data_IF_715006206707
#
_entry.id   IF_715006206707
#
_cell.length_a   1.000
_cell.length_b   1.000
_cell.length_c   1.000
_cell.angle_alpha   90.00
_cell.angle_beta   90.00
_cell.angle_gamma   90.00
#
_symmetry.space_group_name_H-M   'P 1'
#
loop_
_entity.id
_entity.type
_entity.pdbx_description
1 polymer ?
#
# COMPACT_ATOMS: atom_id res chain seq x y z
N UNK A 1 13.97 -14.91 -3.63
CA UNK A 1 13.37 -15.76 -5.44
C UNK A 1 13.58 -15.71 -6.44
N UNK A 2 13.64 -16.81 -7.47
CA UNK A 2 14.53 -15.90 -8.74
C UNK A 2 13.82 -15.15 -9.83
N UNK A 3 13.86 -14.18 -10.58
CA UNK A 3 13.42 -13.20 -10.98
C UNK A 3 12.67 -13.75 -11.67
N UNK A 4 12.65 -14.56 -12.76
CA UNK A 4 11.33 -15.56 -13.32
C UNK A 4 10.31 -15.76 -12.77
N UNK A 5 10.44 -16.33 -11.64
CA UNK A 5 9.53 -17.13 -10.92
C UNK A 5 8.73 -16.26 -10.13
N UNK A 6 9.28 -14.84 -9.59
CA UNK A 6 8.27 -13.68 -9.35
C UNK A 6 7.71 -13.11 -10.22
N UNK A 7 8.03 -13.05 -11.76
CA UNK A 7 7.54 -12.21 -12.68
C UNK A 7 6.35 -13.13 -13.24
N UNK A 8 6.11 -14.90 -12.71
CA UNK A 8 5.38 -15.70 -13.31
C UNK A 8 3.92 -15.21 -12.37
N UNK A 9 4.53 -15.57 -11.08
CA UNK A 9 3.97 -15.28 -10.19
C UNK A 9 3.24 -13.95 -9.96
N UNK A 10 3.44 -13.07 -10.33
CA UNK A 10 2.65 -11.57 -10.28
C UNK A 10 1.89 -11.82 -11.74
N UNK A 11 2.28 -12.19 -12.67
CA UNK A 11 1.00 -12.24 -14.19
C UNK A 11 0.06 -13.30 -13.13
N UNK A 12 0.28 -14.32 -12.58
CA UNK A 12 -1.37 -15.39 -12.25
C UNK A 12 -1.53 -14.15 -11.74
N UNK A 13 -1.34 -13.46 -10.26
CA UNK A 13 -1.88 -12.46 -9.40
C UNK A 13 -2.83 -11.71 -10.37
N UNK A 14 -1.98 -11.06 -11.26
CA UNK A 14 -3.14 -10.01 -11.89
C UNK A 14 -3.93 -10.77 -13.10
N UNK A 15 -3.62 -11.49 -13.91
CA UNK A 15 -4.90 -12.28 -14.19
C UNK A 15 -5.68 -13.18 -13.34
N UNK A 16 -5.87 -13.41 -12.28
CA UNK A 16 -7.03 -13.25 -11.06
C UNK A 16 -7.36 -12.28 -10.79
N UNK A 17 -7.07 -10.93 -10.09
CA UNK A 17 -7.47 -9.79 -10.11
C UNK A 17 -8.35 -9.14 -11.28
N UNK A 18 -8.25 -9.31 -12.41
CA UNK A 18 -8.64 -9.01 -13.70
C UNK A 18 -10.36 -9.85 -13.75
N UNK A 19 -10.19 -11.27 -13.68
CA UNK A 19 -11.03 -11.81 -13.58
C UNK A 19 -12.23 -11.33 -12.13
N UNK A 20 -11.49 -11.27 -11.13
CA UNK A 20 -12.63 -10.72 -9.55
C UNK A 20 -12.99 -9.64 -9.78
N UNK A 21 -12.20 -8.35 -10.29
CA UNK A 21 -12.83 -6.92 -10.87
C UNK A 21 -14.41 -7.21 -11.35
N UNK A 22 -13.85 -8.26 -12.79
CA UNK A 22 -15.68 -8.24 -13.32
C UNK A 22 -16.78 -9.29 -12.59
N UNK A 23 -16.13 -9.72 -11.60
CA UNK A 23 -17.01 -10.38 -11.02
C UNK A 23 -18.48 -10.02 -10.44
N UNK A 24 -19.83 -10.69 -10.08
CA UNK A 24 -20.37 -9.91 -10.03
C UNK A 24 -20.65 -9.38 -8.44
N UNK A 25 -19.87 -10.17 -7.57
CA UNK A 25 -19.48 -9.76 -5.84
C UNK A 25 -18.64 -8.73 -6.19
N UNK A 26 -17.64 -8.31 -6.57
CA UNK A 26 -17.15 -6.92 -6.76
C UNK A 26 -18.15 -5.74 -7.46
N UNK A 27 -18.59 -5.74 -8.29
CA UNK A 27 -20.03 -5.35 -8.85
C UNK A 27 -20.85 -4.48 -8.19
N UNK A 28 -21.40 -5.51 -7.30
CA UNK A 28 -22.09 -5.60 -6.31
C UNK A 28 -21.33 -4.75 -5.12
N UNK A 29 -20.33 -4.56 -4.51
CA UNK A 29 -19.33 -4.27 -3.58
C UNK A 29 -19.43 -2.39 -3.82
N UNK A 30 -18.63 -2.62 -5.29
CA UNK A 30 -18.77 -0.77 -5.71
C UNK A 30 -20.13 -0.12 -5.69
N UNK A 31 -21.24 -0.93 -5.74
CA UNK A 31 -21.98 -0.12 -5.52
C UNK A 31 -22.52 0.28 -4.20
N UNK A 32 -21.95 0.05 -3.21
CA UNK A 32 -22.24 0.28 -1.87
C UNK A 32 -20.94 1.31 -1.40
N UNK A 33 -20.85 2.03 -2.37
CA UNK A 33 -19.47 3.22 -2.10
C UNK A 33 -19.50 3.92 -3.10
N UNK A 34 -19.95 5.69 -2.99
CA UNK A 34 -19.22 6.81 -3.46
C UNK A 34 -18.03 6.68 -3.10
N UNK A 35 -17.24 7.02 -4.73
CA UNK A 35 -15.77 7.79 -4.92
C UNK A 35 -15.45 9.19 -4.01
N UNK A 36 -14.54 9.16 -3.32
CA UNK A 36 -14.12 10.20 -2.06
C UNK A 36 -12.56 10.88 -3.31
N UNK A 37 -12.95 12.11 -3.40
CA UNK A 37 -12.05 12.29 -4.03
C UNK A 37 -11.03 13.47 -3.87
N UNK A 38 -10.91 13.58 -1.89
CA UNK A 38 -9.72 14.22 -1.70
C UNK A 38 -9.19 13.74 -0.39
N UNK A 39 -8.41 12.27 -1.12
CA UNK A 39 -7.90 11.55 0.38
C UNK A 39 -6.49 11.05 -0.25
N UNK A 40 -5.75 10.30 0.34
CA UNK A 40 -4.33 9.96 0.48
C UNK A 40 -4.88 8.73 -0.48
N UNK A 41 -3.99 8.28 -1.63
CA UNK A 41 -4.15 7.35 -2.79
C UNK A 41 -3.03 5.71 -1.18
N UNK A 42 -3.04 5.91 -0.30
CA UNK A 42 -2.55 5.06 0.32
C UNK A 42 -2.75 3.49 1.03
N UNK A 43 -4.31 3.73 0.99
CA UNK A 43 -5.01 2.52 1.04
C UNK A 43 -6.59 2.61 0.33
N UNK A 44 -7.52 1.94 -0.30
CA UNK A 44 -8.59 1.98 -1.10
C UNK A 44 -9.37 2.22 0.64
N UNK A 45 -10.69 3.60 -0.09
CA UNK A 45 -11.19 4.47 0.62
C UNK A 45 -12.24 4.30 -0.03
N UNK A 46 -13.16 4.88 0.84
CA UNK A 46 -15.01 4.99 0.12
C UNK A 46 -15.59 5.35 1.02
N UNK A 47 -17.01 6.15 0.78
CA UNK A 47 -17.81 6.91 1.63
C UNK A 47 -19.00 6.13 1.24
N UNK A 48 -19.39 5.07 2.37
CA UNK A 48 -20.58 3.97 2.27
C UNK A 48 -21.92 5.13 1.80
N UNK A 49 -22.48 4.60 1.30
CA UNK A 49 -23.94 4.82 0.99
C UNK A 49 -24.52 4.79 2.17
N UNK A 50 -25.95 5.57 1.99
CA UNK A 50 -26.84 5.53 3.28
C UNK A 50 -27.80 4.15 3.70
N UNK A 51 -28.18 3.87 5.19
CA UNK A 51 -28.10 2.49 5.56
C UNK A 51 -29.47 2.34 4.56
N UNK A 52 -30.38 3.63 4.05
CA UNK A 52 -31.72 3.37 3.20
C UNK A 52 -31.43 2.84 1.98
N UNK A 53 -30.31 2.74 1.70
CA UNK A 53 -29.83 2.13 0.06
C UNK A 53 -29.33 0.79 0.19
N UNK A 54 -29.03 0.46 1.45
CA UNK A 54 -27.82 -0.82 1.66
C UNK A 54 -28.99 -1.87 2.45
N UNK A 55 -28.74 -3.36 1.90
CA UNK A 55 -28.92 -4.36 2.94
C UNK A 55 -27.77 -4.31 4.29
N UNK A 56 -27.29 -3.95 3.90
CA UNK A 56 -26.00 -4.43 5.50
C UNK A 56 -24.86 -3.05 4.99
N UNK A 57 -24.63 -2.75 6.18
CA UNK A 57 -23.38 -1.51 7.03
C UNK A 57 -22.48 -2.01 5.69
N UNK A 58 -21.78 -1.63 4.80
CA UNK A 58 -20.23 -2.01 4.12
C UNK A 58 -19.13 -1.77 5.23
N UNK A 59 -18.00 -2.50 5.16
CA UNK A 59 -17.17 -2.53 6.05
C UNK A 59 -15.60 -3.27 5.35
N UNK A 60 -14.49 -2.43 5.71
CA UNK A 60 -13.52 -2.73 5.26
C UNK A 60 -12.65 -3.79 6.56
N UNK A 61 -11.35 -4.64 6.40
CA UNK A 61 -10.34 -5.22 7.01
C UNK A 61 -9.20 -4.95 6.46
N UNK A 62 -8.53 -3.78 7.64
CA UNK A 62 -7.33 -3.82 7.14
C UNK A 62 -6.15 -4.15 8.12
N UNK A 63 -5.20 -5.37 8.22
CA UNK A 63 -4.76 -5.12 9.04
C UNK A 63 -3.02 -4.54 8.52
N UNK A 64 -2.60 -4.26 9.63
CA UNK A 64 -1.10 -3.71 9.63
C UNK A 64 -0.14 -4.84 8.73
N UNK A 65 0.83 -4.31 8.63
CA UNK A 65 1.58 -5.31 7.27
C UNK A 65 2.39 -6.44 7.92
N UNK A 66 2.66 -6.33 9.41
CA UNK A 66 3.22 -7.09 10.17
C UNK A 66 2.15 -8.26 10.33
N UNK A 67 0.69 -7.96 10.34
CA UNK A 67 -0.28 -8.99 10.39
C UNK A 67 -0.43 -9.62 9.12
N UNK A 68 -0.20 -8.78 7.85
CA UNK A 68 0.01 -9.51 6.37
C UNK A 68 0.99 -10.53 6.36
N UNK A 69 1.89 -10.00 6.81
CA UNK A 69 2.92 -11.23 6.94
C UNK A 69 2.89 -12.43 7.57
N UNK A 70 2.43 -12.30 8.64
CA UNK A 70 1.58 -13.45 8.91
C UNK A 70 0.53 -13.87 8.35
N UNK A 71 -0.41 -13.71 7.78
CA UNK A 71 -1.36 -14.42 6.80
C UNK A 71 -0.79 -15.26 5.86
N UNK A 72 0.04 -14.47 4.66
CA UNK A 72 0.57 -14.47 3.65
C UNK A 72 2.16 -15.19 3.13
N UNK A 73 2.71 -15.10 4.65
CA UNK A 73 4.00 -15.34 4.85
C UNK A 73 5.61 -15.12 3.74
N UNK A 74 5.29 -13.66 3.70
CA UNK A 74 6.31 -12.99 3.35
C UNK A 74 7.04 -11.98 4.58
N UNK A 75 8.42 -11.60 4.39
CA UNK A 75 9.40 -10.59 5.22
C UNK A 75 8.83 -9.28 4.90
N UNK A 76 8.24 -8.84 6.19
CA UNK A 76 8.04 -7.09 6.11
C UNK A 76 9.45 -6.22 5.47
N UNK A 77 10.48 -6.58 5.84
CA UNK A 77 11.53 -5.75 5.65
C UNK A 77 11.81 -5.82 3.93
N UNK A 78 11.78 -6.80 3.45
CA UNK A 78 11.63 -7.38 2.24
C UNK A 78 10.47 -6.92 1.60
N UNK A 79 9.18 -6.58 1.76
CA UNK A 79 8.07 -5.82 1.38
C UNK A 79 8.25 -4.52 1.37
N UNK A 80 8.97 -3.40 2.37
CA UNK A 80 9.23 -2.11 2.02
C UNK A 80 10.41 -1.70 1.17
N UNK A 81 11.76 -2.58 0.88
CA UNK A 81 12.05 -2.41 0.13
C UNK A 81 12.70 -3.37 -0.87
N UNK A 82 11.74 -4.34 -1.33
CA UNK A 82 11.99 -4.89 -2.85
C UNK A 82 10.63 -4.66 -3.85
N UNK A 83 10.08 -3.67 -4.91
CA UNK A 83 9.19 -3.42 -5.61
C UNK A 83 8.67 -4.67 -5.88
N UNK A 84 9.08 -6.11 -6.21
CA UNK A 84 8.48 -6.80 -6.51
C UNK A 84 7.70 -7.54 -5.39
N UNK A 85 8.48 -7.98 -4.19
CA UNK A 85 7.70 -8.40 -3.12
C UNK A 85 6.55 -7.67 -2.68
N UNK A 86 6.74 -6.56 -2.77
CA UNK A 86 5.33 -5.56 -2.44
C UNK A 86 4.68 -5.64 -3.08
N UNK A 87 4.28 -5.49 -4.70
CA UNK A 87 3.75 -5.81 -5.77
C UNK A 87 2.86 -6.97 -5.40
N UNK A 88 3.98 -8.13 -5.62
CA UNK A 88 3.25 -9.34 -5.29
C UNK A 88 2.02 -9.63 -4.11
N UNK A 89 2.72 -8.97 -2.83
CA UNK A 89 2.14 -9.28 -1.38
C UNK A 89 0.47 -8.26 -1.61
N UNK A 90 0.97 -7.03 -2.22
CA UNK A 90 -0.27 -5.87 -2.99
C UNK A 90 -1.52 -6.92 -3.37
N UNK A 91 -0.83 -7.61 -4.47
CA UNK A 91 -1.80 -8.31 -5.24
C UNK A 91 -2.55 -9.16 -4.33
N UNK A 92 -1.82 -10.58 -3.44
CA UNK A 92 -2.00 -11.41 -2.83
C UNK A 92 -3.31 -10.54 -1.56
N UNK A 93 -2.94 -9.95 -0.86
CA UNK A 93 -3.40 -8.89 -0.10
C UNK A 93 -5.22 -8.62 -0.64
N UNK A 94 -5.30 -8.04 -1.80
CA UNK A 94 -6.74 -7.56 -2.54
C UNK A 94 -7.42 -9.11 -2.67
N UNK A 95 -6.44 -10.43 -3.15
CA UNK A 95 -7.88 -11.47 -3.26
C UNK A 95 -7.61 -11.71 -2.17
N UNK A 96 -6.71 -11.93 -1.05
CA UNK A 96 -7.19 -12.53 0.04
C UNK A 96 -8.46 -11.91 1.14
N UNK A 97 -8.10 -10.16 1.27
CA UNK A 97 -9.24 -10.05 1.30
C UNK A 97 -10.53 -10.24 0.98
N UNK A 98 -10.88 -9.78 -0.90
CA UNK A 98 -12.02 -10.52 -1.45
C UNK A 98 -12.08 -12.06 -1.16
N UNK A 99 -11.42 -13.23 -0.57
CA UNK A 99 -11.85 -14.23 -0.82
C UNK A 99 -11.95 -14.53 0.47
N UNK A 100 -11.57 -14.40 1.78
CA UNK A 100 -11.40 -15.24 3.19
C UNK A 100 -11.93 -13.30 4.01
N UNK A 101 -11.66 -12.72 4.04
CA UNK A 101 -12.33 -11.67 4.56
C UNK A 101 -13.93 -11.62 4.53
N UNK A 102 -14.53 -11.24 3.10
CA UNK A 102 -15.55 -11.33 2.47
C UNK A 102 -15.71 -9.54 2.95
N UNK A 103 -14.93 -8.69 3.02
CA UNK A 103 -15.42 -7.44 3.28
C UNK A 103 -15.69 -6.87 2.21
N UNK A 104 -16.11 -5.58 1.76
CA UNK A 104 -16.53 -4.38 0.90
C UNK A 104 -15.29 -3.49 0.62
N UNK A 105 -14.24 -4.34 0.62
CA UNK A 105 -13.03 -3.38 -0.21
C UNK A 105 -12.95 -3.40 -1.64
N UNK A 106 -13.64 -2.54 -2.56
CA UNK A 106 -13.31 -3.00 -4.05
C UNK A 106 -12.01 -3.30 -4.67
N UNK A 107 -12.19 -4.34 -5.58
CA UNK A 107 -10.83 -5.08 -6.10
C UNK A 107 -10.91 -3.95 -7.62
N UNK A 108 -9.46 -3.34 -7.89
CA UNK A 108 -9.45 -2.12 -8.91
C UNK A 108 -7.65 -2.75 -9.10
N UNK A 109 -7.92 -2.00 -10.59
CA UNK A 109 -6.15 -1.48 -10.56
C UNK A 109 -5.50 -0.65 -10.17
N UNK A 110 -5.50 -0.34 -9.07
CA UNK A 110 -4.11 0.50 -8.46
C UNK A 110 -3.64 -0.28 -7.41
N UNK A 111 -2.36 0.19 -7.66
CA UNK A 111 -1.11 0.04 -6.18
C UNK A 111 -0.99 1.36 -5.71
N UNK A 112 -1.77 1.23 -4.35
CA UNK A 112 -1.02 2.07 -3.33
C UNK A 112 0.00 1.99 -3.27
N UNK A 113 1.10 2.84 -2.70
CA UNK A 113 2.76 2.69 -2.73
C UNK A 113 2.98 3.55 -1.05
N UNK A 114 2.99 2.54 0.01
CA UNK A 114 2.99 2.99 1.37
C UNK A 114 4.53 2.42 1.83
N UNK A 115 5.09 3.72 1.94
CA UNK A 115 6.62 3.45 2.60
C UNK A 115 6.62 3.38 4.07
N UNK A 116 5.48 3.01 5.28
CA UNK A 116 5.18 3.21 6.79
C UNK A 116 4.93 4.70 6.74
N UNK A 117 4.64 4.79 8.46
CA UNK A 117 4.34 6.08 9.12
C UNK A 117 5.35 7.05 9.03
N UNK A 118 6.72 6.54 8.81
CA UNK A 118 8.02 7.52 8.70
C UNK A 118 8.13 8.50 7.10
N UNK A 119 7.44 8.12 6.87
CA UNK A 119 7.76 8.87 5.16
C UNK A 119 7.98 10.31 5.10
N UNK A 120 6.66 10.69 5.51
CA UNK A 120 6.77 12.05 5.87
C UNK A 120 7.97 12.98 6.61
N UNK A 121 8.33 12.11 7.82
CA UNK A 121 9.29 12.76 8.60
C UNK A 121 10.69 12.55 8.25
N UNK A 122 10.76 11.65 6.86
CA UNK A 122 12.25 11.03 6.38
C UNK A 122 12.16 12.41 5.45
N UNK A 123 11.36 13.02 4.79
CA UNK A 123 12.15 14.49 3.74
C UNK A 123 11.97 15.04 4.25
N UNK A 124 11.99 15.26 6.06
CA UNK A 124 12.79 16.77 6.71
C UNK A 124 14.05 15.75 7.36
N UNK A 125 14.64 14.98 6.84
CA UNK A 125 15.98 14.31 7.52
C UNK A 125 15.76 13.16 9.19
N UNK A 126 14.55 12.86 9.43
CA UNK A 126 14.40 12.27 10.18
C UNK A 126 14.85 10.17 9.84
N UNK A 127 15.60 9.59 10.43
CA UNK A 127 15.87 8.01 9.77
C UNK A 127 15.16 7.38 10.00
N UNK A 128 14.72 6.77 8.74
CA UNK A 128 13.57 5.45 9.08
C UNK A 128 14.43 4.43 9.08
N UNK A 129 13.95 3.24 10.32
CA UNK A 129 14.67 2.10 10.74
C UNK A 129 13.82 0.69 10.44
N UNK A 130 14.19 0.24 9.53
CA UNK A 130 13.96 -1.02 8.88
C UNK A 130 13.88 -2.55 9.91
N UNK A 131 13.28 -3.17 10.60
CA UNK A 131 13.10 -3.89 11.76
C UNK A 131 13.19 -5.12 11.04
N UNK A 132 13.27 -6.41 10.92
CA UNK A 132 12.89 -7.37 10.90
C UNK A 132 11.42 -7.70 11.48
N UNK A 133 10.40 -8.08 10.28
CA UNK A 133 9.25 -8.26 11.14
C UNK A 133 7.93 -7.56 11.61
N UNK A 134 8.70 -5.87 11.49
CA UNK A 134 7.78 -4.60 11.79
C UNK A 134 7.51 -3.64 10.72
N UNK A 135 6.90 -2.75 10.91
CA UNK A 135 6.78 -1.82 10.28
C UNK A 135 8.06 -0.66 10.48
N UNK A 136 7.78 -0.03 9.70
CA UNK A 136 9.12 0.84 9.34
C UNK A 136 8.86 1.86 10.89
N UNK A 137 10.33 2.11 11.42
CA UNK A 137 9.90 2.87 12.83
C UNK A 137 11.19 4.36 12.62
N UNK A 138 10.46 5.55 13.23
CA UNK A 138 11.10 6.70 13.40
C UNK A 138 12.84 6.05 13.89
N UNK A 139 14.03 6.57 13.72
CA UNK A 139 14.41 6.91 14.64
C UNK A 139 14.37 7.26 15.91
N UNK A 140 15.13 7.15 17.15
CA UNK A 140 14.70 7.81 18.39
C UNK A 140 15.39 9.33 18.63
N UNK A 141 16.31 9.67 17.72
CA UNK A 141 16.75 11.25 17.37
C UNK A 141 16.13 12.04 16.81
N UNK A 142 15.84 13.26 17.73
CA UNK A 142 14.70 14.04 16.80
C UNK A 142 15.82 14.75 16.07
N UNK A 143 14.94 15.61 14.99
CA UNK A 143 15.50 16.57 14.12
C UNK A 143 15.72 17.83 14.72
N UNK A 144 14.08 17.89 15.80
CA UNK A 144 13.88 19.23 15.82
C UNK A 144 13.91 19.13 17.48
N UNK A 145 15.19 20.17 18.04
CA UNK A 145 15.48 19.90 19.65
C UNK A 145 15.37 20.69 20.58
N UNK A 146 14.96 22.39 19.72
CA UNK A 146 15.18 23.52 20.41
C UNK A 146 13.60 24.33 19.30
N UNK A 147 13.28 25.56 19.82
CA UNK A 147 12.70 25.98 18.82
C UNK A 147 13.61 26.98 17.31
N UNK A 148 15.03 26.90 17.87
CA UNK A 148 15.83 27.94 16.41
C UNK A 148 16.39 26.85 15.52
N UNK A 149 15.41 25.40 15.80
CA UNK A 149 15.92 24.33 14.87
C UNK A 149 14.82 24.28 14.18
N UNK A 150 13.51 24.69 13.82
CA UNK A 150 12.61 24.80 12.82
C UNK A 150 12.98 25.69 11.91
N UNK A 151 13.65 26.85 12.48
CA UNK A 151 14.07 28.35 11.34
C UNK A 151 15.17 27.55 10.31
N UNK A 152 15.68 26.53 10.77
CA UNK A 152 16.98 25.45 9.76
C UNK A 152 16.38 24.64 9.24
N UNK A 153 15.15 24.23 9.30
CA UNK A 153 14.75 23.17 8.56
C UNK A 153 14.49 23.68 7.24
N UNK A 154 15.18 22.61 5.99
CA UNK A 154 14.69 22.96 4.41
C UNK A 154 13.91 22.47 4.17
N UNK A 155 13.17 23.11 3.05
CA UNK A 155 11.85 22.43 2.19
C UNK A 155 12.81 20.92 1.34
N UNK A 156 11.66 19.71 1.38
CA UNK A 156 12.04 18.75 1.09
C UNK A 156 12.69 18.57 -0.32
N UNK A 157 13.45 17.88 -0.80
CA UNK A 157 13.68 17.48 -1.93
C UNK A 157 12.78 16.79 -2.79
N UNK A 158 12.23 16.75 -3.25
CA UNK A 158 10.63 15.59 -3.59
C UNK A 158 11.18 14.61 -4.94
N UNK A 159 12.98 14.41 -4.96
CA UNK A 159 13.78 13.39 -5.30
C UNK A 159 14.66 12.83 -4.81
N UNK A 160 15.38 13.83 -3.52
CA UNK A 160 16.41 12.93 -3.18
C UNK A 160 16.15 12.78 -1.42
N UNK A 161 15.10 13.57 -0.72
CA UNK A 161 14.96 13.60 0.47
C UNK A 161 14.56 12.63 1.25
N UNK A 162 15.18 11.93 2.16
CA UNK A 162 14.49 11.12 3.22
C UNK A 162 14.19 9.68 2.14
N UNK A 163 13.24 9.15 1.97
CA UNK A 163 12.41 7.78 1.37
C UNK A 163 12.10 8.16 -0.18
N UNK A 164 12.67 9.50 -0.79
CA UNK A 164 11.78 9.82 -1.55
C UNK A 164 12.54 8.83 -3.06
N UNK A 165 14.07 9.12 -2.87
CA UNK A 165 14.35 7.59 -4.09
C UNK A 165 13.73 6.31 -3.81
N UNK A 166 13.92 5.82 -2.62
CA UNK A 166 13.15 4.68 -2.56
C UNK A 166 11.65 4.68 -3.28
N UNK A 167 10.67 5.67 -3.02
CA UNK A 167 9.24 6.02 -3.69
C UNK A 167 9.46 5.47 -5.27
N UNK A 168 10.31 6.52 -5.63
CA UNK A 168 10.43 6.72 -7.29
C UNK A 168 11.14 5.25 -7.87
N UNK A 169 11.69 4.35 -6.93
CA UNK A 169 12.53 2.90 -7.35
C UNK A 169 11.13 2.32 -7.75
N UNK A 170 10.50 2.42 -6.17
CA UNK A 170 9.13 1.11 -6.19
C UNK A 170 7.86 1.61 -7.28
N UNK A 171 8.33 2.80 -7.11
CA UNK A 171 7.10 3.75 -9.00
C UNK A 171 7.93 2.96 -10.15
N UNK A 172 8.53 2.86 -10.49
CA UNK A 172 9.57 3.03 -11.60
C UNK A 172 9.54 1.36 -11.85
N UNK A 173 9.82 0.52 -10.91
CA UNK A 173 10.22 -1.09 -11.03
C UNK A 173 8.14 -1.51 -10.92
N UNK A 174 7.80 -1.13 -10.55
CA UNK A 174 6.08 -1.64 -10.18
C UNK A 174 5.70 -1.61 -11.40
N UNK A 175 5.69 -0.38 -12.21
CA UNK A 175 5.18 -0.04 -13.49
C UNK A 175 5.93 -0.10 -14.24
N UNK A 176 6.96 -1.31 -14.86
CA UNK A 176 7.75 -1.99 -15.10
C UNK A 176 7.05 -3.41 -15.27
N UNK A 177 7.29 -3.63 -14.25
CA UNK A 177 6.45 -5.03 -13.77
C UNK A 177 5.00 -5.10 -14.34
N UNK A 178 4.60 -4.41 -14.22
CA UNK A 178 2.86 -4.17 -14.68
C UNK A 178 2.51 -3.60 -16.43
N UNK A 179 3.82 -3.22 -16.66
CA UNK A 179 3.79 -2.46 -17.91
C UNK A 179 2.75 -1.48 -18.32
N UNK A 180 2.55 -0.47 -16.96
CA UNK A 180 1.39 0.55 -16.63
C UNK A 180 0.28 0.13 -17.06
N UNK A 181 0.05 -0.93 -16.43
CA UNK A 181 -1.85 -1.28 -16.21
C UNK A 181 -2.11 -1.14 -14.53
N UNK A 182 -1.38 -0.40 -13.92
CA UNK A 182 -2.20 -0.18 -12.42
C UNK A 182 -1.61 1.42 -12.28
#
# INVERSE_FOLDING_TARGET
MKKNEMTDSIKKLDERIERLINSPRNQEIAKAWKPQKYTAKDHWRGIPLPTTRLRMIPFTVEPEIPMWAKILGFDVKEFYNDPGCYLKNTLSMMIYRFENFQDFTCIEKIIPIWLGATFESSLFGSKTIFTEGESPWLDREPIIKTQEDLDKLASPDFYKSGLMPLAHRMYEQINELVKGEY
#
